data_IF_714315121932
#
_entry.id   IF_714315121932
#
_cell.length_a   1.000
_cell.length_b   1.000
_cell.length_c   1.000
_cell.angle_alpha   90.00
_cell.angle_beta   90.00
_cell.angle_gamma   90.00
#
_symmetry.space_group_name_H-M   'P 1'
#
loop_
_entity.id
_entity.type
_entity.pdbx_description
1 polymer ?
#
# COMPACT_ATOMS: atom_id res chain seq x y z
N UNK A 1 15.23 -29.46 -11.38
CA UNK A 1 15.95 -28.13 -11.30
C UNK A 1 15.21 -27.26 -9.81
N UNK A 2 16.52 -27.40 -8.50
CA UNK A 2 15.72 -27.17 -7.23
C UNK A 2 15.27 -26.02 -6.86
N UNK A 3 16.61 -25.14 -7.71
CA UNK A 3 17.02 -23.52 -6.88
C UNK A 3 16.02 -22.85 -7.80
N UNK A 4 15.38 -22.60 -8.32
CA UNK A 4 15.00 -21.64 -9.57
C UNK A 4 13.86 -21.12 -8.65
N UNK A 5 12.75 -21.66 -8.11
CA UNK A 5 12.05 -21.47 -7.49
C UNK A 5 12.08 -20.60 -5.63
N UNK A 6 13.40 -20.88 -5.34
CA UNK A 6 13.54 -19.85 -3.88
C UNK A 6 14.19 -18.66 -4.80
N UNK A 7 14.83 -18.35 -5.87
CA UNK A 7 15.49 -17.73 -6.67
C UNK A 7 14.40 -16.80 -7.13
N UNK A 8 13.48 -17.06 -7.75
CA UNK A 8 12.34 -16.20 -8.31
C UNK A 8 11.71 -15.62 -7.05
N UNK A 9 11.29 -16.62 -5.77
CA UNK A 9 10.61 -15.85 -4.26
C UNK A 9 11.66 -14.60 -4.05
N UNK A 10 12.84 -14.57 -3.86
CA UNK A 10 13.51 -13.63 -3.12
C UNK A 10 13.44 -12.23 -4.04
N UNK A 11 13.50 -12.47 -5.39
CA UNK A 11 13.65 -11.63 -6.56
C UNK A 11 12.21 -10.96 -5.82
N UNK A 12 10.80 -11.48 -6.30
CA UNK A 12 10.02 -10.96 -6.12
C UNK A 12 9.80 -10.04 -4.46
N UNK A 13 10.01 -10.68 -3.44
CA UNK A 13 10.11 -9.90 -2.22
C UNK A 13 10.88 -8.90 -2.39
N UNK A 14 12.27 -8.79 -2.77
CA UNK A 14 13.17 -7.88 -3.13
C UNK A 14 12.71 -6.82 -4.17
N UNK A 15 11.80 -6.92 -4.59
CA UNK A 15 10.71 -6.27 -5.67
C UNK A 15 9.89 -5.24 -4.74
N UNK A 16 8.92 -5.79 -4.04
CA UNK A 16 7.89 -5.55 -2.58
C UNK A 16 8.81 -4.86 -2.08
N UNK A 17 9.61 -4.86 -1.40
CA UNK A 17 10.77 -4.53 -0.37
C UNK A 17 10.95 -3.06 -0.83
N UNK A 18 11.86 -2.76 -2.12
CA UNK A 18 12.29 -1.41 -2.41
C UNK A 18 11.11 -0.62 -2.83
N UNK A 19 10.29 -0.93 -3.35
CA UNK A 19 9.29 -0.41 -3.63
C UNK A 19 8.25 0.61 -2.52
N UNK A 20 8.29 -0.56 -1.07
CA UNK A 20 7.86 0.27 0.07
C UNK A 20 8.90 0.45 0.78
N UNK A 21 9.93 0.86 0.51
CA UNK A 21 10.91 1.74 1.37
C UNK A 21 11.17 2.93 0.30
N UNK A 22 10.34 2.85 -1.15
CA UNK A 22 10.32 4.60 -1.73
C UNK A 22 9.04 5.19 -1.19
N UNK A 23 8.31 3.85 -0.82
CA UNK A 23 6.51 5.04 -0.06
C UNK A 23 6.88 4.99 1.06
N UNK A 24 7.70 4.64 2.08
CA UNK A 24 8.52 5.19 3.47
C UNK A 24 8.86 6.35 2.81
N UNK A 25 9.98 6.54 2.24
CA UNK A 25 10.30 7.80 1.93
C UNK A 25 10.10 8.89 1.12
N UNK A 26 8.66 8.64 0.92
CA UNK A 26 7.82 9.68 0.25
C UNK A 26 7.05 10.02 1.45
N UNK A 27 6.49 9.55 1.82
CA UNK A 27 6.08 9.45 2.97
C UNK A 27 6.69 10.74 4.46
N UNK A 28 7.73 10.19 4.53
CA UNK A 28 9.19 11.10 5.50
C UNK A 28 9.36 12.34 5.09
N UNK A 29 9.73 12.50 3.24
CA UNK A 29 9.80 14.00 2.80
C UNK A 29 8.21 15.31 2.53
N UNK A 30 7.36 14.10 2.68
CA UNK A 30 6.01 14.61 3.35
C UNK A 30 5.83 15.39 4.69
N UNK A 31 6.00 14.19 5.44
CA UNK A 31 5.34 15.32 6.78
C UNK A 31 6.62 16.13 7.15
N UNK A 32 7.87 15.88 6.67
CA UNK A 32 8.92 17.17 6.73
C UNK A 32 8.62 18.47 6.03
N UNK A 33 7.54 18.49 5.24
CA UNK A 33 7.20 19.82 4.79
C UNK A 33 5.76 19.96 4.81
N UNK A 34 5.08 19.11 5.89
CA UNK A 34 3.49 19.57 6.11
C UNK A 34 3.04 19.10 7.58
N UNK A 35 4.18 18.72 8.36
CA UNK A 35 4.13 18.23 9.75
C UNK A 35 3.07 17.05 9.60
N UNK A 36 2.40 16.54 8.73
CA UNK A 36 1.46 15.37 8.74
C UNK A 36 1.57 14.18 7.76
N UNK A 37 1.46 13.14 7.75
CA UNK A 37 1.29 11.66 7.16
C UNK A 37 -0.18 12.29 5.99
N UNK A 38 0.21 11.76 4.93
CA UNK A 38 -1.05 11.94 3.80
C UNK A 38 -1.61 10.19 3.54
N UNK A 39 -2.68 10.53 3.01
CA UNK A 39 -4.05 9.03 2.71
C UNK A 39 -3.15 9.25 1.34
N UNK A 40 -2.70 9.68 0.58
CA UNK A 40 -3.11 9.50 -0.67
C UNK A 40 -1.71 10.06 -1.27
N UNK A 41 -1.98 8.68 -2.60
CA UNK A 41 0.22 8.63 -2.95
C UNK A 41 0.42 9.54 -3.95
N UNK A 42 -0.64 9.90 -4.41
CA UNK A 42 -0.29 11.55 -5.32
C UNK A 42 0.26 12.73 -4.69
N UNK A 43 -0.25 12.82 -3.36
CA UNK A 43 -0.16 14.12 -2.69
C UNK A 43 1.75 13.57 -2.05
N UNK A 44 2.33 12.44 -1.77
CA UNK A 44 3.23 12.07 -1.53
C UNK A 44 4.03 11.72 -2.78
N UNK A 45 3.53 11.99 -3.82
CA UNK A 45 4.36 11.55 -4.67
C UNK A 45 4.89 10.25 -5.20
N UNK A 46 4.01 9.31 -4.91
CA UNK A 46 4.44 7.72 -4.74
C UNK A 46 3.71 6.91 -6.03
N UNK A 47 4.62 6.90 -7.24
CA UNK A 47 4.08 6.45 -7.67
C UNK A 47 4.50 5.27 -8.61
N UNK A 48 4.69 4.03 -8.97
CA UNK A 48 5.28 2.44 -8.68
C UNK A 48 5.20 2.70 -10.36
N UNK A 49 6.35 2.45 -10.71
CA UNK A 49 6.48 2.13 -11.91
C UNK A 49 5.07 0.50 -12.85
N UNK A 50 4.84 1.23 -14.04
CA UNK A 50 3.97 -0.09 -14.93
C UNK A 50 4.67 -1.15 -14.79
N UNK A 51 3.57 -2.01 -14.11
CA UNK A 51 4.31 -3.61 -14.75
C UNK A 51 4.39 -4.19 -13.19
N UNK A 52 4.07 -3.63 -12.17
CA UNK A 52 4.27 -4.02 -10.53
C UNK A 52 3.64 -4.78 -10.14
N UNK A 53 3.93 -6.05 -9.78
CA UNK A 53 3.53 -7.24 -9.07
C UNK A 53 2.70 -7.29 -7.72
N UNK A 54 2.72 -6.12 -7.17
CA UNK A 54 1.83 -6.05 -6.29
C UNK A 54 0.77 -4.08 -5.75
N UNK A 55 0.19 -4.65 -5.36
CA UNK A 55 -0.47 -3.47 -4.97
C UNK A 55 -0.15 -3.05 -3.80
N UNK A 56 -0.37 -1.66 -3.48
CA UNK A 56 0.05 -0.70 -2.53
C UNK A 56 -0.80 0.19 -1.71
N UNK A 57 -1.44 -0.39 -0.48
CA UNK A 57 -2.85 0.45 -0.05
C UNK A 57 -2.18 0.83 0.98
N UNK A 58 -2.71 2.43 1.08
CA UNK A 58 -2.20 4.00 1.93
C UNK A 58 -2.93 4.01 3.04
N UNK A 59 -4.22 3.70 2.70
CA UNK A 59 -5.07 4.33 3.34
C UNK A 59 -6.61 3.37 2.62
N UNK A 60 -7.48 3.06 4.28
CA UNK A 60 -8.66 2.73 3.30
C UNK A 60 -10.11 3.48 3.68
N UNK A 61 -11.27 3.29 2.86
CA UNK A 61 -12.35 4.44 3.18
C UNK A 61 -11.77 6.08 3.04
N UNK A 62 -10.86 6.16 2.30
CA UNK A 62 -10.53 7.64 1.90
C UNK A 62 -10.27 7.40 -0.05
N UNK A 63 -10.53 8.34 -0.28
CA UNK A 63 -10.22 8.79 -1.88
C UNK A 63 -10.74 7.86 -2.75
N UNK A 64 -9.90 7.79 -3.66
CA UNK A 64 -10.10 6.60 -4.94
C UNK A 64 -8.88 5.49 -4.79
N UNK A 65 -9.18 4.10 -6.33
CA UNK A 65 -8.11 3.11 -6.22
C UNK A 65 -7.56 3.43 -7.87
N UNK A 66 -6.51 3.71 -7.62
CA UNK A 66 -5.94 3.55 -8.74
C UNK A 66 -5.77 2.15 -9.28
N UNK A 67 -6.41 1.87 -10.30
CA UNK A 67 -7.12 0.47 -11.12
C UNK A 67 -6.35 0.70 -12.55
N UNK A 68 -4.98 -0.71 -12.55
CA UNK A 68 -4.29 -0.95 -13.31
C UNK A 68 -4.34 -2.04 -14.14
N UNK A 69 -5.99 -1.83 -15.23
CA UNK A 69 -6.46 -2.96 -15.45
C UNK A 69 -6.52 -2.13 -16.63
N UNK A 70 -6.24 -1.60 -17.39
CA UNK A 70 -6.06 -0.76 -19.08
C UNK A 70 -4.82 -0.45 -19.55
N UNK A 71 -4.55 -0.78 -20.46
CA UNK A 71 -3.66 0.16 -21.57
C UNK A 71 -2.99 1.65 -20.79
N UNK A 72 -4.33 2.28 -20.63
CA UNK A 72 -3.85 3.45 -19.88
C UNK A 72 -4.52 3.74 -18.44
N UNK A 73 -3.33 4.50 -17.69
CA UNK A 73 -4.28 4.92 -15.92
C UNK A 73 -5.14 6.54 -15.77
N UNK A 74 -6.38 5.74 -16.26
CA UNK A 74 -7.13 7.03 -16.07
C UNK A 74 -7.18 8.07 -14.75
N UNK A 75 -6.79 9.47 -14.97
CA UNK A 75 -6.70 10.26 -14.10
C UNK A 75 -7.50 10.53 -13.18
N UNK A 76 -6.68 10.00 -11.56
CA UNK A 76 -7.69 9.97 -10.80
C UNK A 76 -8.27 11.35 -10.70
N UNK A 77 -10.04 11.23 -9.76
CA UNK A 77 -10.80 12.17 -9.68
C UNK A 77 -10.77 12.86 -8.41
N UNK A 78 -10.01 12.35 -7.62
CA UNK A 78 -9.54 12.03 -6.25
C UNK A 78 -8.09 12.04 -5.58
N UNK A 79 -7.91 12.16 -4.67
CA UNK A 79 -7.08 11.38 -3.88
C UNK A 79 -6.78 10.16 -4.31
N UNK A 80 -5.35 9.45 -4.23
CA UNK A 80 -5.14 7.92 -4.45
C UNK A 80 -4.94 7.12 -3.35
N UNK A 81 -5.80 6.78 -2.67
CA UNK A 81 -5.71 6.12 -1.46
C UNK A 81 -4.65 4.52 -1.44
N UNK A 82 -5.24 3.55 -2.59
CA UNK A 82 -4.62 2.59 -3.46
C UNK A 82 -3.81 2.82 -4.80
N UNK A 83 -2.97 2.15 -4.90
CA UNK A 83 -2.10 1.79 -6.67
C UNK A 83 -1.94 0.39 -6.74
N UNK A 84 -3.43 -0.04 -7.14
CA UNK A 84 -3.60 -1.79 -7.82
C UNK A 84 -2.20 -2.23 -8.46
N UNK A 85 -2.11 -4.01 -8.30
CA UNK A 85 -1.01 -4.23 -9.38
C UNK A 85 -1.89 -4.17 -10.34
N UNK A 86 -0.52 -4.30 -11.29
CA UNK A 86 -0.56 -4.31 -12.82
C UNK A 86 -1.31 -5.27 -13.38
N UNK A 87 -3.08 -5.42 -13.22
CA UNK A 87 -3.88 -6.12 -13.64
C UNK A 87 -4.09 -6.38 -15.21
N UNK A 88 -3.85 -5.67 -15.86
CA UNK A 88 -3.62 -5.55 -17.39
C UNK A 88 -2.20 -6.44 -18.00
N UNK A 89 -0.96 -6.43 -17.23
CA UNK A 89 -0.12 -7.10 -17.55
C UNK A 89 0.12 -8.60 -16.98
N UNK A 90 -0.56 -8.63 -16.10
CA UNK A 90 -0.30 -9.85 -15.47
C UNK A 90 -1.62 -10.72 -15.67
N UNK A 91 -3.03 -10.42 -16.23
CA UNK A 91 -3.97 -10.79 -16.07
C UNK A 91 -4.85 -10.81 -14.46
N UNK A 92 -5.91 -10.92 -14.78
CA UNK A 92 -6.93 -11.29 -13.48
C UNK A 92 -7.97 -9.74 -13.00
N UNK A 93 -8.25 -10.26 -11.66
CA UNK A 93 -9.22 -8.85 -11.39
C UNK A 93 -8.65 -7.78 -10.45
N UNK A 94 -8.15 -6.55 -10.44
CA UNK A 94 -7.39 -5.85 -9.28
C UNK A 94 -8.72 -5.33 -8.61
N UNK A 95 -8.14 -6.30 -7.29
CA UNK A 95 -9.41 -6.68 -6.20
C UNK A 95 -8.28 -5.93 -5.09
N UNK A 96 -9.10 -4.95 -3.88
CA UNK A 96 -8.13 -4.79 -2.54
C UNK A 96 -9.10 -5.94 -1.61
N UNK A 97 -7.68 -6.22 -0.53
CA UNK A 97 -8.25 -7.59 0.12
C UNK A 97 -9.34 -6.98 0.98
N UNK A 98 -10.13 -7.30 1.69
CA UNK A 98 -10.92 -7.15 2.81
C UNK A 98 -10.16 -7.14 4.26
N UNK A 99 -9.84 -6.16 4.47
CA UNK A 99 -9.44 -5.81 5.93
C UNK A 99 -10.56 -6.21 6.61
N UNK A 100 -10.42 -7.67 7.53
CA UNK A 100 -10.62 -8.16 9.06
C UNK A 100 -10.03 -6.91 10.10
N UNK A 101 -10.79 -5.86 10.66
CA UNK A 101 -10.76 -5.45 11.72
C UNK A 101 -10.97 -6.25 12.83
N UNK A 102 -10.05 -6.70 13.08
CA UNK A 102 -9.32 -7.03 14.00
C UNK A 102 -9.26 -6.10 15.38
N UNK A 103 -10.64 -5.45 16.01
CA UNK A 103 -10.04 -4.36 16.89
C UNK A 103 -9.48 -5.59 17.93
N UNK A 104 -8.03 -4.43 18.50
CA UNK A 104 -7.74 -5.19 19.70
C UNK A 104 -8.36 -5.58 20.69
N UNK A 105 -9.07 -6.94 20.94
CA UNK A 105 -10.14 -6.71 21.63
C UNK A 105 -8.92 -7.03 22.92
N UNK A 106 -9.33 -6.02 24.06
CA UNK A 106 -8.53 -6.19 25.35
C UNK A 106 -8.73 -7.59 25.97
N UNK A 107 -8.18 -8.38 26.38
CA UNK A 107 -8.42 -10.07 26.92
C UNK A 107 -8.85 -9.67 28.39
N UNK A 108 -10.13 -9.51 28.87
CA UNK A 108 -10.54 -8.98 30.07
C UNK A 108 -10.75 -7.12 30.01
N UNK A 109 -12.66 -6.97 30.50
CA UNK A 109 -13.45 -5.63 30.56
C UNK A 109 -12.33 -4.94 31.32
N UNK A 110 -11.01 -4.47 31.50
CA UNK A 110 -10.51 -3.42 31.06
C UNK A 110 -9.62 -2.75 30.17
N UNK A 111 -10.44 -2.39 29.53
CA UNK A 111 -9.56 -1.43 27.94
C UNK A 111 -8.40 -0.47 28.83
N UNK A 112 -7.88 0.08 28.35
CA UNK A 112 -6.35 0.65 28.54
C UNK A 112 -7.36 2.50 28.84
N UNK A 113 -7.54 3.22 30.05
CA UNK A 113 -8.01 4.04 30.50
C UNK A 113 -7.55 5.46 30.33
N UNK A 114 -6.30 5.35 29.68
CA UNK A 114 -5.20 6.55 29.42
C UNK A 114 -4.70 6.84 31.02
N UNK A 115 -4.82 6.30 31.70
CA UNK A 115 -4.37 7.53 32.97
C UNK A 115 -2.63 6.91 33.19
N UNK A 116 -1.93 5.94 32.74
CA UNK A 116 -0.52 5.58 32.85
C UNK A 116 0.25 5.08 32.07
N UNK A 117 1.37 5.21 31.69
CA UNK A 117 2.34 4.27 31.20
C UNK A 117 3.24 4.25 32.04
N UNK A 118 3.40 2.61 31.72
CA UNK A 118 4.67 2.20 32.32
C UNK A 118 5.69 2.23 31.70
#
# INVERSE_FOLDING_TARGET
IPNFIKFQARSKQSEAKTNLKALFTAQKSFFSEKDRYSNFANEIGFSPERGNRYGYILSVGSGEAELRAAADIAPAADGISSISYDAFRFGGTAAAPTFAVANFAAVGSGGWDGTTFG
#
